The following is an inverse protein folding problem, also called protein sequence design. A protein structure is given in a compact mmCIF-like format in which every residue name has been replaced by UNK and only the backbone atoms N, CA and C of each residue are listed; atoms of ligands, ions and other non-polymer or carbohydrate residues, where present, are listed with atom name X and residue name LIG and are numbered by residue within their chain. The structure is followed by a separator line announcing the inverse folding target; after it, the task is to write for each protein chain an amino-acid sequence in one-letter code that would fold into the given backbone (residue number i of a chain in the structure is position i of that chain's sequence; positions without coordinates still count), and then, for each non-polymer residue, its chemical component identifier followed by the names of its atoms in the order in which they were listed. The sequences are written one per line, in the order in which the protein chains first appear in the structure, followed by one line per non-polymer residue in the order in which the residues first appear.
data_IF_447907554052
#
_entry.id   IF_447907554052
#
_cell.length_a   1.000
_cell.length_b   1.000
_cell.length_c   1.000
_cell.angle_alpha   90.00
_cell.angle_beta   90.00
_cell.angle_gamma   90.00
#
_symmetry.space_group_name_H-M   'P 1'
#
loop_
_entity.id
_entity.type
_entity.pdbx_description
1 polymer ?
#
# COMPACT_ATOMS: atom_id res chain seq x y z
N UNK A 1 36.45 76.29 -46.76
CA UNK A 1 36.24 75.30 -46.95
C UNK A 1 35.38 75.34 -45.49
N UNK A 2 34.38 75.25 -45.80
CA UNK A 2 33.53 74.47 -43.87
C UNK A 2 33.52 73.10 -43.92
N UNK A 3 34.09 72.45 -42.70
CA UNK A 3 33.22 71.49 -42.78
C UNK A 3 33.56 71.47 -41.07
N UNK A 4 32.64 70.38 -40.25
CA UNK A 4 32.01 70.53 -39.38
C UNK A 4 31.76 68.96 -38.48
N UNK A 5 31.51 68.85 -36.67
CA UNK A 5 31.06 67.90 -36.67
C UNK A 5 32.30 67.38 -35.62
N UNK A 6 32.28 66.17 -34.70
CA UNK A 6 31.32 66.21 -33.50
C UNK A 6 31.34 66.06 -32.14
N UNK A 7 31.07 66.13 -30.97
CA UNK A 7 30.93 65.93 -29.88
C UNK A 7 30.65 64.21 -29.56
N UNK A 8 31.45 63.54 -28.69
CA UNK A 8 31.42 61.99 -28.82
C UNK A 8 30.80 61.97 -26.87
N UNK A 9 29.52 62.08 -26.70
CA UNK A 9 28.91 62.39 -25.45
C UNK A 9 28.79 60.29 -24.82
N UNK A 10 28.93 60.24 -23.95
CA UNK A 10 29.07 58.41 -23.21
C UNK A 10 28.17 58.48 -22.69
N UNK A 11 26.55 58.07 -23.14
CA UNK A 11 25.32 57.34 -22.07
C UNK A 11 25.63 56.43 -21.90
N UNK A 12 25.29 56.19 -20.40
CA UNK A 12 25.38 55.25 -19.46
C UNK A 12 23.82 54.63 -19.77
N UNK A 13 23.67 53.34 -20.24
CA UNK A 13 22.70 52.22 -20.41
C UNK A 13 22.44 51.84 -18.76
N UNK A 14 21.51 51.98 -18.20
CA UNK A 14 21.54 51.34 -16.89
C UNK A 14 20.13 50.62 -17.40
N UNK A 15 20.51 49.12 -17.57
CA UNK A 15 19.53 47.81 -18.05
C UNK A 15 18.39 47.16 -16.71
N UNK A 16 17.70 47.76 -16.15
CA UNK A 16 17.01 47.18 -14.86
C UNK A 16 16.25 45.51 -15.86
N UNK A 17 16.40 44.40 -15.29
CA UNK A 17 16.57 43.36 -15.39
C UNK A 17 15.23 43.01 -14.43
N UNK A 18 13.61 43.34 -14.65
CA UNK A 18 12.56 42.61 -13.93
C UNK A 18 12.87 41.19 -13.94
N UNK A 19 13.10 40.25 -13.49
CA UNK A 19 12.83 38.62 -13.10
C UNK A 19 11.40 38.61 -12.82
N UNK A 20 10.54 37.87 -13.54
CA UNK A 20 9.52 37.51 -12.94
C UNK A 20 9.26 35.74 -12.46
N UNK A 21 9.56 36.44 -11.20
CA UNK A 21 9.27 34.76 -10.74
C UNK A 21 8.10 34.35 -10.69
N UNK A 22 8.10 33.18 -11.47
CA UNK A 22 7.06 32.29 -11.58
C UNK A 22 6.80 31.00 -10.28
N UNK A 23 5.87 31.60 -9.38
CA UNK A 23 5.55 30.59 -8.68
C UNK A 23 4.86 29.77 -9.01
N UNK A 24 5.64 28.62 -9.22
CA UNK A 24 5.55 27.27 -9.08
C UNK A 24 4.61 26.24 -8.32
N UNK A 25 3.20 26.46 -8.16
CA UNK A 25 2.03 26.02 -7.38
C UNK A 25 2.11 24.27 -7.52
N UNK A 26 3.01 23.43 -6.71
CA UNK A 26 2.56 22.50 -6.51
C UNK A 26 1.45 21.98 -6.26
N UNK A 27 0.77 21.14 -7.11
CA UNK A 27 -0.39 20.35 -6.80
C UNK A 27 -0.18 19.21 -5.75
N UNK A 28 -0.32 19.45 -4.74
CA UNK A 28 -0.04 17.86 -3.96
C UNK A 28 -1.38 16.87 -4.60
N UNK A 29 -0.96 15.91 -5.39
CA UNK A 29 -1.92 14.95 -5.45
C UNK A 29 -2.14 14.57 -4.51
N UNK A 30 -3.58 13.97 -3.66
CA UNK A 30 -4.09 13.29 -3.17
C UNK A 30 -3.35 12.13 -2.61
N UNK A 31 -2.80 11.62 -1.57
CA UNK A 31 -2.02 9.72 -2.01
C UNK A 31 -3.44 8.91 -2.07
N UNK A 32 -3.31 8.01 -3.08
CA UNK A 32 -4.23 7.26 -3.14
C UNK A 32 -4.52 6.33 -1.56
N UNK A 33 -5.75 5.53 -1.86
CA UNK A 33 -6.44 4.96 -0.60
C UNK A 33 -5.51 3.58 0.07
N UNK A 34 -4.33 3.25 -0.65
CA UNK A 34 -3.47 2.49 -0.26
C UNK A 34 -2.02 2.65 -0.41
N UNK A 35 -1.92 4.22 -0.33
CA UNK A 35 -0.64 4.78 0.01
C UNK A 35 0.03 4.29 1.46
N UNK A 36 -0.79 4.14 2.22
CA UNK A 36 -0.22 3.78 3.57
C UNK A 36 0.12 1.98 3.68
N UNK A 37 -0.11 1.34 3.03
CA UNK A 37 0.13 0.18 3.00
C UNK A 37 1.64 -0.32 2.48
N UNK A 38 2.04 0.37 1.03
CA UNK A 38 2.86 0.05 0.04
C UNK A 38 3.85 0.16 0.83
N UNK A 39 4.74 -1.09 0.41
CA UNK A 39 6.61 -0.91 1.03
C UNK A 39 6.67 -2.42 1.71
N UNK A 40 7.38 -2.71 2.34
CA UNK A 40 7.89 -3.85 2.54
C UNK A 40 7.54 -3.82 4.29
N UNK A 41 7.03 -5.44 4.61
CA UNK A 41 6.49 -5.68 6.20
C UNK A 41 7.02 -6.51 6.74
N UNK A 42 7.64 -6.90 7.40
CA UNK A 42 8.11 -8.16 8.42
C UNK A 42 7.59 -8.07 10.06
N UNK A 43 7.39 -9.12 10.62
CA UNK A 43 7.34 -9.40 11.92
C UNK A 43 6.36 -10.54 12.05
N UNK A 44 5.69 -11.20 13.46
CA UNK A 44 5.24 -12.68 13.66
C UNK A 44 3.83 -12.18 14.69
N UNK A 45 3.15 -13.44 15.10
CA UNK A 45 2.42 -13.49 15.45
C UNK A 45 1.98 -14.45 15.99
N UNK A 46 0.63 -15.16 16.11
CA UNK A 46 0.40 -16.09 15.99
C UNK A 46 -0.73 -17.13 15.11
N UNK A 47 -0.87 -18.26 14.88
CA UNK A 47 -2.07 -18.51 13.77
C UNK A 47 -2.46 -20.08 15.45
N UNK A 48 -3.80 -20.14 15.18
CA UNK A 48 -4.92 -20.93 15.52
C UNK A 48 -5.29 -22.16 14.79
N UNK A 49 -5.25 -22.92 14.89
CA UNK A 49 -5.74 -24.43 13.87
C UNK A 49 -6.85 -25.09 15.56
N UNK A 50 -8.17 -25.86 14.34
CA UNK A 50 -8.72 -26.00 15.12
C UNK A 50 -8.98 -27.34 16.18
N UNK A 51 -8.02 -27.96 16.08
CA UNK A 51 -7.77 -29.36 16.88
C UNK A 51 -6.33 -29.24 17.44
N UNK A 52 -5.55 -28.01 17.44
CA UNK A 52 -3.85 -27.69 17.59
C UNK A 52 -3.82 -26.83 18.42
N UNK A 53 -1.95 -26.41 19.00
CA UNK A 53 -1.71 -25.61 20.25
C UNK A 53 -1.83 -24.33 18.68
N UNK A 54 -1.81 -23.14 19.92
CA UNK A 54 -1.61 -22.01 19.19
C UNK A 54 -0.25 -21.52 18.75
N UNK A 55 0.40 -21.33 17.49
CA UNK A 55 1.55 -21.54 17.43
C UNK A 55 2.32 -20.04 17.35
N UNK A 56 3.52 -19.84 17.06
CA UNK A 56 4.39 -18.35 16.83
C UNK A 56 4.40 -18.76 15.38
N UNK A 57 3.91 -17.76 14.53
CA UNK A 57 4.06 -17.68 13.06
C UNK A 57 4.75 -16.18 12.72
N UNK A 58 5.94 -16.25 11.57
CA UNK A 58 6.73 -15.07 11.13
C UNK A 58 5.89 -14.88 9.64
N UNK A 59 6.19 -13.84 9.96
CA UNK A 59 5.36 -12.88 8.16
C UNK A 59 5.82 -12.48 7.72
N UNK A 60 6.40 -12.18 6.72
CA UNK A 60 6.47 -10.99 5.61
C UNK A 60 5.86 -10.76 4.66
N UNK A 61 5.94 -9.45 4.13
CA UNK A 61 4.62 -8.81 3.12
C UNK A 61 5.47 -7.96 2.30
N UNK A 62 5.05 -8.17 0.85
CA UNK A 62 5.16 -6.80 0.10
C UNK A 62 3.88 -6.42 -0.42
N UNK A 63 3.68 -4.77 -0.35
CA UNK A 63 2.86 -4.28 -1.15
C UNK A 63 3.03 -3.23 -2.01
N UNK A 64 2.64 -3.05 -3.09
CA UNK A 64 3.29 -2.52 -4.11
C UNK A 64 1.16 -1.70 -4.60
N UNK A 65 1.35 -0.39 -4.12
CA UNK A 65 0.60 0.57 -4.54
C UNK A 65 0.74 1.43 -6.43
N UNK A 66 -0.17 0.64 -7.21
CA UNK A 66 -0.27 1.03 -8.81
C UNK A 66 -1.95 2.18 -8.97
N UNK A 67 -1.55 2.56 -10.23
CA UNK A 67 -2.51 3.23 -10.52
C UNK A 67 -3.19 4.16 -9.84
N UNK A 68 -2.19 5.24 -9.43
CA UNK A 68 -2.19 6.53 -8.62
C UNK A 68 -2.50 6.20 -7.50
N UNK A 69 -2.34 4.89 -6.53
CA UNK A 69 -2.26 4.55 -5.57
C UNK A 69 -3.99 3.75 -5.56
N UNK A 70 -4.68 3.57 -6.54
CA UNK A 70 -6.03 2.67 -6.41
C UNK A 70 -6.23 1.27 -6.59
N UNK A 71 -4.57 0.86 -6.46
CA UNK A 71 -4.62 -0.61 -6.86
C UNK A 71 -3.58 -1.31 -6.35
N UNK A 72 -4.06 -2.58 -5.12
CA UNK A 72 -2.94 -3.06 -4.25
C UNK A 72 -2.55 -4.23 -4.62
N UNK A 73 -1.28 -4.33 -5.06
CA UNK A 73 -0.82 -6.03 -4.92
C UNK A 73 -0.28 -6.37 -3.91
N UNK A 74 -0.15 -7.54 -3.37
CA UNK A 74 0.36 -8.03 -2.25
C UNK A 74 1.22 -9.81 -2.66
N UNK A 75 2.11 -9.62 -1.97
CA UNK A 75 2.50 -11.06 -1.08
C UNK A 75 2.60 -10.78 -0.21
N UNK A 76 2.60 -11.97 0.59
CA UNK A 76 2.07 -12.25 1.92
C UNK A 76 2.83 -14.07 2.18
N UNK A 77 3.97 -14.18 2.73
CA UNK A 77 4.16 -15.22 3.45
C UNK A 77 4.48 -15.40 4.48
N UNK A 78 4.11 -16.14 4.87
CA UNK A 78 3.75 -16.95 6.80
C UNK A 78 3.96 -18.51 7.27
N UNK A 79 4.93 -18.57 7.93
CA UNK A 79 5.38 -19.15 8.25
C UNK A 79 5.72 -20.05 9.77
N UNK A 80 4.86 -20.73 10.54
CA UNK A 80 5.32 -21.64 11.97
C UNK A 80 5.80 -22.62 11.84
N UNK A 81 6.04 -23.38 12.82
CA UNK A 81 6.67 -25.00 12.58
C UNK A 81 5.73 -26.17 11.79
N UNK A 82 4.56 -26.20 12.23
CA UNK A 82 3.54 -26.84 11.00
C UNK A 82 2.49 -26.02 10.03
N UNK A 83 2.63 -24.46 10.14
CA UNK A 83 2.17 -23.85 9.03
C UNK A 83 3.27 -23.22 8.17
N UNK A 84 2.46 -23.22 6.97
CA UNK A 84 2.70 -22.05 6.08
C UNK A 84 1.91 -21.69 5.47
N UNK A 85 1.89 -20.46 4.66
CA UNK A 85 1.07 -20.02 3.85
C UNK A 85 1.45 -18.58 3.04
N UNK A 86 1.83 -18.55 1.36
CA UNK A 86 2.09 -17.95 0.57
C UNK A 86 0.51 -16.93 -0.05
N UNK A 87 0.41 -16.20 0.19
CA UNK A 87 -1.04 -15.46 -0.10
C UNK A 87 -0.65 -14.20 -1.00
N UNK A 88 -0.71 -13.90 -2.29
CA UNK A 88 -0.88 -13.46 -3.38
C UNK A 88 -2.59 -12.24 -3.64
N UNK A 89 -2.21 -11.53 -3.42
CA UNK A 89 -3.59 -10.23 -4.23
C UNK A 89 -3.88 -9.34 -5.27
N UNK A 90 -4.58 -9.14 -5.40
CA UNK A 90 -4.12 -7.62 -6.25
C UNK A 90 -6.21 -7.36 -5.79
N UNK A 91 -5.97 -6.30 -5.09
CA UNK A 91 -7.29 -5.31 -5.34
C UNK A 91 -7.37 -4.12 -5.82
N UNK A 92 -8.14 -3.56 -5.82
CA UNK A 92 -8.73 -2.56 -7.09
C UNK A 92 -9.12 -1.34 -5.77
N UNK A 93 -9.57 -0.10 -5.44
CA UNK A 93 -10.47 0.80 -4.87
C UNK A 93 -11.03 1.39 -5.39
N UNK A 94 -12.30 1.48 -5.43
CA UNK A 94 -13.31 2.56 -5.84
C UNK A 94 -14.39 3.58 -5.08
N UNK A 95 -13.57 4.79 -4.92
CA UNK A 95 -13.74 5.66 -3.86
C UNK A 95 -13.46 4.68 -2.24
N UNK A 96 -14.03 4.42 -1.27
CA UNK A 96 -14.04 3.58 -0.60
C UNK A 96 -14.31 1.96 -0.18
N UNK A 97 -14.14 1.83 -1.14
CA UNK A 97 -15.25 -0.31 -1.86
C UNK A 97 -13.25 -0.71 -2.28
N UNK A 98 -13.35 -1.82 -1.54
CA UNK A 98 -12.58 -2.56 -2.48
C UNK A 98 -13.06 -3.82 -3.17
N UNK A 99 -12.70 -4.20 -4.17
CA UNK A 99 -12.62 -5.80 -4.31
C UNK A 99 -11.50 -6.26 -5.62
N UNK A 100 -11.34 -7.40 -5.38
CA UNK A 100 -10.25 -8.24 -6.29
C UNK A 100 -10.20 -9.14 -6.07
N UNK A 101 -8.89 -10.22 -6.48
CA UNK A 101 -8.80 -11.73 -5.98
C UNK A 101 -7.91 -11.90 -5.50
N UNK A 102 -7.72 -12.58 -4.76
CA UNK A 102 -6.46 -13.28 -4.14
C UNK A 102 -5.71 -15.19 -4.72
N UNK A 103 -4.90 -15.60 -4.21
CA UNK A 103 -4.52 -16.97 -4.11
C UNK A 103 -3.56 -17.55 -3.07
N UNK A 104 -3.50 -18.48 -2.27
CA UNK A 104 -2.90 -18.86 -2.08
C UNK A 104 -2.00 -19.96 -2.03
N UNK A 105 -0.86 -20.23 -2.77
CA UNK A 105 -0.48 -20.77 -3.55
C UNK A 105 0.31 -22.44 -3.05
N UNK A 106 0.27 -22.24 -1.43
CA UNK A 106 0.79 -24.21 -1.37
C UNK A 106 -0.34 -24.92 -1.19
N UNK A 107 -1.72 -24.68 -1.16
CA UNK A 107 -2.56 -25.37 -0.80
C UNK A 107 -3.23 -25.29 -2.28
N UNK A 108 -3.17 -23.69 -3.50
CA UNK A 108 -3.97 -24.06 -4.60
C UNK A 108 -5.53 -23.14 -4.39
N UNK A 109 -5.66 -22.99 -3.64
CA UNK A 109 -6.56 -22.26 -3.39
C UNK A 109 -6.65 -20.78 -3.61
N UNK A 110 -7.78 -20.57 -4.57
CA UNK A 110 -8.39 -18.58 -4.55
C UNK A 110 -9.58 -18.46 -4.87
N UNK A 111 -9.60 -17.23 -4.86
CA UNK A 111 -11.00 -16.60 -5.23
C UNK A 111 -11.15 -15.14 -4.96
N UNK A 112 -12.46 -14.28 -4.44
CA UNK A 112 -12.62 -12.93 -4.42
C UNK A 112 -12.09 -12.27 -2.89
N UNK A 113 -11.97 -11.13 -3.21
CA UNK A 113 -11.91 -10.51 -2.36
C UNK A 113 -13.10 -9.50 -1.94
N UNK A 114 -13.29 -8.84 -1.45
CA UNK A 114 -14.47 -7.85 -1.59
C UNK A 114 -14.40 -6.84 0.22
N UNK A 115 -14.69 -5.69 0.28
CA UNK A 115 -14.68 -4.90 1.44
C UNK A 115 -14.39 -3.88 1.26
N UNK A 116 -14.12 -3.05 2.18
CA UNK A 116 -13.51 -1.18 2.23
C UNK A 116 -12.25 -1.03 2.87
N UNK A 117 -11.55 0.42 2.11
CA UNK A 117 -10.40 0.62 2.40
C UNK A 117 -10.78 2.25 3.40
N UNK A 118 -10.15 2.79 3.91
CA UNK A 118 -9.96 4.12 4.52
C UNK A 118 -8.56 4.02 5.21
N UNK A 119 -8.13 5.94 5.41
CA UNK A 119 -7.54 6.28 7.09
C UNK A 119 -6.65 5.17 7.61
N UNK A 120 -6.13 4.02 6.49
CA UNK A 120 -5.15 3.00 6.77
C UNK A 120 -5.77 1.78 7.47
N UNK A 121 -7.25 1.64 7.31
CA UNK A 121 -7.14 0.35 7.37
C UNK A 121 -8.10 -0.48 6.17
N UNK A 122 -8.06 -1.39 5.84
CA UNK A 122 -9.12 -2.29 5.05
C UNK A 122 -9.65 -3.69 6.37
N UNK A 123 -11.03 -3.84 5.81
CA UNK A 123 -11.96 -4.73 6.60
C UNK A 123 -12.83 -5.08 5.00
N UNK A 124 -12.38 -6.48 4.72
CA UNK A 124 -12.33 -7.34 4.05
C UNK A 124 -12.69 -8.54 4.16
N UNK A 125 -13.80 -9.28 3.26
CA UNK A 125 -13.86 -10.83 3.65
C UNK A 125 -13.41 -11.40 2.49
N UNK A 126 -12.51 -12.37 2.70
CA UNK A 126 -12.45 -13.33 1.20
C UNK A 126 -12.82 -14.88 1.14
N UNK A 127 -13.19 -14.90 0.09
CA UNK A 127 -13.83 -16.08 -0.23
C UNK A 127 -12.98 -16.97 -1.25
N UNK A 128 -13.36 -18.54 -0.76
CA UNK A 128 -12.51 -19.36 -1.86
C UNK A 128 -12.78 -20.99 -1.77
N UNK A 129 -13.41 -21.67 -2.68
CA UNK A 129 -14.04 -22.59 -2.82
C UNK A 129 -14.85 -22.69 -1.87
N UNK A 130 -15.09 -23.77 -0.19
CA UNK A 130 -15.98 -23.68 0.60
C UNK A 130 -15.80 -23.54 2.18
N UNK A 131 -14.67 -21.67 1.59
CA UNK A 131 -14.75 -21.04 2.86
C UNK A 131 -14.31 -19.67 2.32
N UNK A 132 -14.68 -18.75 3.66
CA UNK A 132 -14.42 -17.77 3.62
C UNK A 132 -13.91 -17.42 4.59
N UNK A 133 -13.38 -15.94 5.18
CA UNK A 133 -12.07 -15.33 6.42
C UNK A 133 -12.35 -13.69 6.11
N UNK A 134 -12.74 -13.03 7.16
CA UNK A 134 -12.87 -12.02 7.86
C UNK A 134 -11.34 -11.77 7.59
N UNK A 135 -11.07 -10.32 6.82
CA UNK A 135 -9.82 -9.77 7.00
C UNK A 135 -9.87 -8.23 7.50
N UNK A 136 -9.12 -7.93 8.44
CA UNK A 136 -8.99 -6.96 8.97
C UNK A 136 -7.10 -6.51 8.74
N UNK A 137 -6.68 -4.99 8.40
CA UNK A 137 -5.50 -4.54 8.32
C UNK A 137 -5.20 -3.18 8.71
N UNK A 138 -5.23 -2.95 9.81
CA UNK A 138 -4.84 -1.94 10.30
C UNK A 138 -3.25 -0.96 9.96
N UNK A 139 -2.84 0.05 9.37
CA UNK A 139 -1.53 0.33 9.59
C UNK A 139 -1.66 1.97 10.12
N UNK A 140 -0.62 1.82 11.18
CA UNK A 140 -0.24 2.84 12.29
C UNK A 140 1.32 3.62 12.11
N UNK A 141 1.57 4.61 11.57
CA UNK A 141 2.95 4.35 11.17
C UNK A 141 3.81 3.74 10.46
N UNK A 142 4.92 3.19 11.34
CA UNK A 142 5.50 2.04 10.60
C UNK A 142 5.05 0.39 11.23
N UNK A 143 4.10 0.70 11.87
CA UNK A 143 2.99 -1.20 12.70
C UNK A 143 2.39 -1.39 11.63
N UNK A 144 1.74 -2.38 11.46
CA UNK A 144 0.66 -2.93 10.80
C UNK A 144 -0.09 -4.11 11.61
N UNK A 145 -1.21 -4.23 11.92
CA UNK A 145 -1.89 -5.08 12.39
C UNK A 145 -2.66 -6.08 11.52
N UNK A 146 -2.73 -7.30 11.43
CA UNK A 146 -3.61 -8.10 10.73
C UNK A 146 -3.81 -9.37 11.19
N UNK A 147 -5.16 -9.32 11.10
CA UNK A 147 -5.86 -10.27 11.58
C UNK A 147 -7.13 -10.97 10.59
N UNK A 148 -6.79 -12.46 10.90
CA UNK A 148 -7.42 -13.30 9.61
C UNK A 148 -8.42 -13.99 10.82
N UNK A 149 -10.20 -13.80 10.32
CA UNK A 149 -11.06 -15.26 11.21
C UNK A 149 -11.83 -16.21 9.74
N UNK A 150 -11.03 -17.44 9.22
CA UNK A 150 -11.78 -18.00 8.92
C UNK A 150 -13.04 -18.88 9.59
N UNK A 151 -13.64 -18.61 7.93
CA UNK A 151 -15.05 -19.77 8.66
C UNK A 151 -15.24 -20.78 7.76
N UNK A 152 -16.21 -21.61 7.96
CA UNK A 152 -16.23 -22.89 6.78
C UNK A 152 -14.84 -24.29 7.19
N UNK A 153 -15.26 -24.41 5.89
CA UNK A 153 -13.94 -26.01 5.60
C UNK A 153 -12.47 -25.73 5.57
N UNK A 154 -12.01 -25.39 6.99
CA UNK A 154 -10.88 -25.28 7.03
C UNK A 154 -10.32 -25.37 8.82
N UNK A 155 -9.02 -25.92 9.14
CA UNK A 155 -8.41 -26.32 10.00
C UNK A 155 -7.61 -24.96 10.71
N UNK A 156 -7.38 -23.62 10.07
CA UNK A 156 -7.45 -22.52 10.57
C UNK A 156 -8.39 -21.96 11.35
N UNK A 157 -7.96 -21.47 12.81
CA UNK A 157 -9.52 -21.07 13.06
C UNK A 157 -9.13 -19.15 13.42
N UNK A 158 -8.11 -18.71 13.72
CA UNK A 158 -7.57 -17.69 14.06
C UNK A 158 -5.86 -17.14 13.35
N UNK A 159 -5.76 -15.80 12.87
CA UNK A 159 -4.12 -15.42 12.40
C UNK A 159 -4.49 -13.99 12.84
N UNK A 160 -3.56 -13.48 13.77
CA UNK A 160 -2.83 -12.38 14.48
C UNK A 160 -1.23 -12.11 14.35
N UNK A 161 -1.09 -11.16 13.24
CA UNK A 161 0.37 -10.54 13.10
C UNK A 161 0.28 -9.29 13.24
N UNK A 162 1.49 -8.79 13.75
CA UNK A 162 1.92 -7.29 14.31
C UNK A 162 3.23 -7.53 12.87
N UNK A 163 2.97 -6.64 12.21
CA UNK A 163 4.16 -6.31 11.12
C UNK A 163 4.80 -4.80 11.13
N UNK A 164 6.17 -5.08 11.50
CA UNK A 164 6.96 -3.43 11.00
C UNK A 164 7.32 -3.15 9.72
N UNK A 165 7.63 -2.06 9.23
CA UNK A 165 8.05 -1.55 8.09
C UNK A 165 9.74 -1.91 8.08
N UNK A 166 9.81 -2.19 7.07
CA UNK A 166 11.72 -2.78 6.77
C UNK A 166 12.22 -1.45 6.19
#
# INVERSE_FOLDING_TARGET
MLQSFNRKSFAFAVATALASLTLQVGVAHAAGPFAKFAGQWRGSGKITVSNGPQESIRCRGTYQAGNAGTVLGQNLVCASRSYKFDVRSEVQAQGSKVSGTWSETTRGVSGDVSGHVGNGTIQAVVSGGTFTAGLALTVHGNRQYVTIRPQGATDVTGVSVTLRRD
#
